data_IF_308245247634
#
_entry.id   IF_308245247634
#
_cell.length_a   1.000
_cell.length_b   1.000
_cell.length_c   1.000
_cell.angle_alpha   90.00
_cell.angle_beta   90.00
_cell.angle_gamma   90.00
#
_symmetry.space_group_name_H-M   'P 1'
#
loop_
_entity.id
_entity.type
_entity.pdbx_description
1 polymer ?
#
# COMPACT_ATOMS: atom_id res chain seq x y z
N UNK A 1 11.78 1.80 -6.95
CA UNK A 1 11.97 0.99 -7.03
C UNK A 1 12.36 -0.11 -5.86
N UNK A 2 13.72 0.54 -5.47
CA UNK A 2 14.02 0.23 -3.93
C UNK A 2 12.92 -0.56 -2.59
N UNK A 3 12.09 0.34 -2.45
CA UNK A 3 10.55 -0.13 -1.86
C UNK A 3 9.93 -1.41 -2.60
N UNK A 4 9.91 -1.59 -3.87
CA UNK A 4 9.49 -2.50 -4.22
C UNK A 4 10.36 -4.13 -4.35
N UNK A 5 11.48 -3.55 -4.67
CA UNK A 5 12.29 -4.95 -3.64
C UNK A 5 12.47 -5.49 -2.51
N UNK A 6 12.50 -4.73 -1.62
CA UNK A 6 12.29 -5.04 0.03
C UNK A 6 11.23 -5.57 -0.16
N UNK A 7 9.69 -4.87 -1.11
CA UNK A 7 8.45 -5.79 -0.56
C UNK A 7 8.83 -7.26 -1.70
N UNK A 8 9.15 -7.37 -2.45
CA UNK A 8 9.33 -8.72 -3.43
C UNK A 8 10.10 -9.68 -2.16
N UNK A 9 11.39 -9.02 -1.73
CA UNK A 9 12.46 -9.91 -0.85
C UNK A 9 11.57 -10.37 0.92
N UNK A 10 10.51 -9.49 1.25
CA UNK A 10 9.85 -9.66 2.44
C UNK A 10 8.70 -10.69 1.90
N UNK A 11 8.11 -10.95 0.99
CA UNK A 11 7.07 -12.24 0.30
C UNK A 11 7.89 -13.26 -0.01
N UNK A 12 9.00 -13.14 -1.14
CA UNK A 12 9.61 -14.27 -1.02
C UNK A 12 10.17 -14.77 0.68
N UNK A 13 10.42 -14.51 1.22
CA UNK A 13 11.22 -15.03 2.53
C UNK A 13 9.62 -15.32 3.35
N UNK A 14 8.74 -14.48 3.40
CA UNK A 14 7.72 -15.56 4.03
C UNK A 14 7.01 -16.61 3.48
N UNK A 15 6.95 -16.67 2.18
CA UNK A 15 6.47 -17.63 1.51
C UNK A 15 7.62 -18.65 1.53
N UNK A 16 9.15 -18.71 1.66
CA UNK A 16 9.67 -19.45 2.25
C UNK A 16 10.03 -20.72 3.63
N UNK A 17 9.54 -19.22 4.34
CA UNK A 17 9.12 -19.56 6.31
C UNK A 17 7.70 -20.22 6.13
N UNK A 18 6.35 -19.57 5.48
CA UNK A 18 5.46 -19.94 5.88
C UNK A 18 4.58 -20.76 5.03
N UNK A 19 2.98 -21.29 5.40
CA UNK A 19 2.59 -21.32 4.29
C UNK A 19 1.87 -20.21 3.75
N UNK A 20 1.95 -20.61 2.55
CA UNK A 20 1.38 -19.51 1.58
C UNK A 20 0.06 -18.77 2.12
N UNK A 21 -1.03 -18.83 2.78
CA UNK A 21 -2.15 -18.60 3.39
C UNK A 21 -1.15 -17.53 4.38
N UNK A 22 -0.35 -17.92 5.21
CA UNK A 22 -0.52 -17.31 6.22
C UNK A 22 0.60 -16.27 5.84
N UNK A 23 2.09 -16.71 4.76
CA UNK A 23 2.40 -15.77 3.98
C UNK A 23 1.72 -14.43 4.16
N UNK A 24 0.97 -14.49 3.01
CA UNK A 24 -0.21 -13.45 2.58
C UNK A 24 -0.79 -12.46 3.26
N UNK A 25 -1.29 -13.20 4.09
CA UNK A 25 -1.91 -12.71 5.57
C UNK A 25 -1.12 -11.62 6.21
N UNK A 26 0.24 -12.15 6.31
CA UNK A 26 1.30 -11.15 7.03
C UNK A 26 1.60 -10.30 5.91
N UNK A 27 1.74 -10.38 4.69
CA UNK A 27 2.26 -9.27 3.67
C UNK A 27 0.97 -7.55 4.15
N UNK A 28 -0.37 -9.00 3.88
CA UNK A 28 -1.17 -7.81 3.97
C UNK A 28 -1.47 -6.94 5.42
N UNK A 29 -1.18 -7.67 6.50
CA UNK A 29 -0.80 -6.91 7.90
C UNK A 29 0.22 -5.73 7.86
N UNK A 30 1.33 -6.31 6.91
CA UNK A 30 2.29 -5.39 7.35
C UNK A 30 2.15 -4.00 6.04
N UNK A 31 1.29 -4.23 5.25
CA UNK A 31 1.00 -2.79 4.35
C UNK A 31 -0.11 -2.36 5.14
N UNK A 32 -1.10 -2.62 5.76
CA UNK A 32 -1.96 -2.27 6.36
C UNK A 32 -1.69 -1.33 7.60
N UNK A 33 -0.45 -2.20 8.19
CA UNK A 33 0.42 -1.23 9.16
C UNK A 33 1.06 0.31 8.67
N UNK A 34 1.69 0.24 7.76
CA UNK A 34 2.50 1.04 6.85
C UNK A 34 1.40 1.98 6.72
N UNK A 35 0.14 1.80 5.69
CA UNK A 35 -0.95 2.10 5.49
C UNK A 35 -1.63 3.22 6.78
N UNK A 36 -1.48 2.73 8.13
CA UNK A 36 -2.35 3.21 8.96
C UNK A 36 -1.20 4.10 9.93
N UNK A 37 -0.09 3.80 9.67
CA UNK A 37 1.24 4.42 10.10
C UNK A 37 1.46 5.99 9.61
N UNK A 38 0.68 5.99 8.28
CA UNK A 38 0.92 6.97 7.14
C UNK A 38 -0.13 8.12 7.35
N UNK A 39 -1.07 7.60 7.72
CA UNK A 39 -2.45 8.39 8.03
C UNK A 39 -2.38 9.25 9.31
N UNK A 40 -2.12 8.09 10.48
CA UNK A 40 -1.94 8.39 11.77
C UNK A 40 -1.11 9.73 12.10
N UNK A 41 0.12 9.74 11.44
CA UNK A 41 1.50 10.39 11.45
C UNK A 41 1.73 11.47 10.91
N UNK A 42 0.90 11.36 9.67
CA UNK A 42 1.52 12.15 8.74
C UNK A 42 0.03 13.13 8.25
N UNK A 43 -0.57 12.40 7.37
CA UNK A 43 -1.47 12.58 6.73
C UNK A 43 -2.49 13.37 7.76
N UNK A 44 -3.45 12.96 8.61
CA UNK A 44 -4.17 13.74 9.73
C UNK A 44 -3.53 14.26 10.23
N UNK A 45 -2.02 14.38 11.21
CA UNK A 45 -1.83 16.36 11.78
C UNK A 45 -1.28 17.04 10.99
N UNK A 46 -1.16 17.03 9.60
CA UNK A 46 -0.61 18.18 8.34
C UNK A 46 -2.18 18.68 7.93
N UNK A 47 -3.17 17.52 7.85
CA UNK A 47 -5.10 17.97 7.67
C UNK A 47 -5.41 18.90 9.06
N UNK A 48 -5.15 18.47 10.34
CA UNK A 48 -5.47 18.90 11.45
C UNK A 48 -5.26 20.85 11.14
N UNK A 49 -3.62 21.05 10.70
CA UNK A 49 -3.03 21.65 11.52
C UNK A 49 -3.51 23.37 10.10
N UNK A 50 -3.88 22.05 8.56
CA UNK A 50 -4.68 23.47 7.75
C UNK A 50 -5.79 23.70 7.75
N UNK A 51 -6.56 23.14 8.40
CA UNK A 51 -8.22 22.91 8.76
C UNK A 51 -7.88 24.38 9.99
N UNK A 52 -7.24 23.86 10.93
CA UNK A 52 -6.92 24.92 12.08
C UNK A 52 -6.52 26.84 11.62
N UNK A 53 -5.48 26.87 11.05
CA UNK A 53 -5.22 27.94 10.15
C UNK A 53 -6.32 28.58 9.38
N UNK A 54 -6.97 27.47 9.02
CA UNK A 54 -8.46 28.27 8.00
C UNK A 54 -9.27 28.85 9.14
N UNK A 55 -9.43 27.81 9.98
CA UNK A 55 -10.66 28.31 10.75
C UNK A 55 -10.67 29.53 11.50
N UNK A 56 -9.40 29.89 11.43
CA UNK A 56 -8.58 31.71 11.79
C UNK A 56 -8.85 32.49 11.17
N UNK A 57 -9.02 31.80 10.05
CA UNK A 57 -8.99 33.64 8.86
C UNK A 57 -7.47 33.19 8.40
N UNK A 58 -6.31 32.33 8.77
CA UNK A 58 -5.21 32.55 8.45
C UNK A 58 -4.70 31.89 7.34
N UNK A 59 -4.08 32.23 6.04
CA UNK A 59 -4.19 31.21 4.97
C UNK A 59 -3.12 30.11 5.27
N UNK A 60 -3.58 29.01 4.73
CA UNK A 60 -2.98 27.40 5.47
C UNK A 60 -1.62 27.81 4.89
N UNK A 61 -0.80 26.76 5.42
CA UNK A 61 0.61 26.14 4.97
C UNK A 61 0.31 25.29 3.68
N UNK A 62 0.32 25.25 2.71
CA UNK A 62 0.46 24.73 1.37
C UNK A 62 1.51 23.07 1.55
N UNK A 63 2.79 23.50 1.81
CA UNK A 63 3.43 22.61 2.28
C UNK A 63 3.18 21.28 2.35
N UNK A 64 2.36 21.34 3.85
CA UNK A 64 1.81 20.43 4.91
C UNK A 64 0.88 20.02 3.87
N UNK A 65 -0.26 20.52 2.93
CA UNK A 65 -0.70 19.75 1.34
C UNK A 65 -0.12 18.99 1.00
N UNK A 66 0.93 19.38 0.62
CA UNK A 66 2.32 18.88 -0.17
C UNK A 66 2.45 17.60 0.18
N UNK A 67 3.08 17.70 1.48
CA UNK A 67 3.48 16.52 2.02
C UNK A 67 2.14 15.18 2.19
N UNK A 68 1.24 16.04 2.79
CA UNK A 68 0.02 15.09 2.81
C UNK A 68 -0.84 14.13 1.58
N UNK A 69 -0.37 14.70 0.67
CA UNK A 69 -0.80 14.13 -0.62
C UNK A 69 0.59 13.34 -0.73
N UNK A 70 1.99 13.56 -1.07
CA UNK A 70 2.42 12.46 -1.07
C UNK A 70 2.27 10.92 -0.18
N UNK A 71 2.17 11.05 0.98
CA UNK A 71 1.68 9.92 1.74
C UNK A 71 0.73 9.12 1.35
N UNK A 72 -0.34 10.01 0.53
CA UNK A 72 -1.59 9.61 0.10
C UNK A 72 -1.49 8.83 -1.43
N UNK A 73 -0.38 9.46 -1.92
CA UNK A 73 0.22 8.53 -3.17
C UNK A 73 0.68 7.23 -3.03
N UNK A 74 1.91 7.43 -1.27
CA UNK A 74 2.26 6.18 -1.40
C UNK A 74 1.46 5.16 -0.34
N UNK A 75 0.04 5.46 0.07
CA UNK A 75 -1.34 4.91 0.45
C UNK A 75 -1.88 4.16 -0.68
N UNK A 76 -2.24 4.91 -1.22
CA UNK A 76 -2.29 4.37 -3.29
C UNK A 76 -1.69 3.34 -3.64
N UNK A 77 -0.74 3.67 -3.54
CA UNK A 77 -0.01 2.22 -4.71
C UNK A 77 0.18 1.22 -3.71
N UNK A 78 -0.30 1.19 -1.96
CA UNK A 78 -0.68 -0.53 -1.75
C UNK A 78 -1.63 -1.06 -1.46
N UNK A 79 -2.91 0.00 -2.17
CA UNK A 79 -3.97 -0.65 -2.20
C UNK A 79 -4.01 -1.43 -3.19
N UNK A 80 -4.14 -2.22 -4.24
CA UNK A 80 -3.39 -2.85 -5.63
C UNK A 80 -3.10 -3.91 -4.91
N UNK A 81 -1.96 -4.19 -4.07
CA UNK A 81 -1.50 -5.29 -3.13
C UNK A 81 -2.26 -6.19 -2.55
N UNK A 82 -2.79 -5.02 -1.57
CA UNK A 82 -3.39 -4.92 -0.53
C UNK A 82 -5.03 -5.50 -0.78
N UNK A 83 -5.93 -5.02 -1.78
CA UNK A 83 -7.10 -5.66 -2.40
C UNK A 83 -6.47 -7.31 -3.19
N UNK A 84 -5.71 -7.30 -3.76
CA UNK A 84 -5.28 -8.52 -4.49
C UNK A 84 -5.38 -9.48 -3.24
N UNK A 85 -4.84 -9.66 -2.05
CA UNK A 85 -4.49 -10.31 -0.44
C UNK A 85 -6.22 -10.53 -0.33
N UNK A 86 -6.42 -9.58 -0.40
CA UNK A 86 -7.65 -9.96 0.15
C UNK A 86 -8.57 -10.76 -0.91
N UNK A 87 -8.41 -10.41 -1.90
CA UNK A 87 -9.08 -11.26 -2.50
C UNK A 87 -8.92 -12.73 -2.89
N UNK A 88 -7.16 -12.98 -3.21
CA UNK A 88 -6.97 -14.49 -2.74
C UNK A 88 -7.20 -15.41 -2.04
N UNK A 89 -8.16 -14.69 -0.96
CA UNK A 89 -8.91 -16.22 -0.21
C UNK A 89 -9.83 -16.35 -0.80
N UNK A 90 -9.91 -16.35 -1.22
CA UNK A 90 -11.74 -16.18 -2.46
C UNK A 90 -11.10 -17.21 -3.50
N UNK A 91 -9.63 -17.39 -4.30
CA UNK A 91 -9.42 -17.62 -5.08
C UNK A 91 -8.18 -18.54 -4.95
N UNK A 92 -7.87 -19.71 -3.76
CA UNK A 92 -6.14 -20.22 -2.99
C UNK A 92 -6.00 -20.52 -3.99
N UNK A 93 -6.21 -21.46 -4.74
CA UNK A 93 -5.40 -22.32 -6.17
C UNK A 93 -5.19 -21.68 -6.95
N UNK A 94 -4.96 -20.57 -7.07
CA UNK A 94 -4.73 -19.32 -8.34
C UNK A 94 -3.90 -18.91 -7.92
N UNK A 95 -3.70 -18.02 -6.51
CA UNK A 95 -2.53 -17.60 -5.93
C UNK A 95 -1.95 -17.85 -4.85
N UNK A 96 -2.15 -18.30 -3.12
CA UNK A 96 -1.24 -18.26 -2.24
C UNK A 96 -1.00 -19.89 -2.29
N UNK A 97 -1.68 -20.57 -2.87
CA UNK A 97 -1.30 -22.39 -3.17
C UNK A 97 -1.02 -22.78 -4.16
N UNK A 98 -0.96 -21.94 -5.53
CA UNK A 98 0.87 -22.05 -6.10
C UNK A 98 1.86 -22.15 -6.17
N UNK A 99 2.58 -22.86 -6.21
CA UNK A 99 4.09 -22.93 -5.95
C UNK A 99 4.93 -21.73 -6.70
N UNK A 100 4.29 -21.17 -7.56
CA UNK A 100 4.91 -19.92 -7.64
C UNK A 100 3.90 -18.36 -7.11
N UNK A 101 3.71 -18.77 -5.53
CA UNK A 101 2.95 -17.63 -5.23
C UNK A 101 2.90 -16.11 -5.02
N UNK A 102 4.79 -15.95 -4.56
CA UNK A 102 5.06 -14.89 -4.22
C UNK A 102 5.31 -13.86 -5.69
N UNK A 103 5.44 -14.63 -6.89
CA UNK A 103 5.88 -14.69 -7.73
C UNK A 103 4.38 -13.64 -7.98
N UNK A 104 3.29 -14.68 -8.29
CA UNK A 104 2.13 -14.24 -8.67
C UNK A 104 1.54 -13.12 -7.72
N UNK A 105 1.92 -12.62 -6.34
CA UNK A 105 1.58 -11.38 -5.86
C UNK A 105 2.60 -10.53 -6.10
N UNK A 106 3.80 -10.59 -6.41
CA UNK A 106 4.89 -9.61 -7.00
C UNK A 106 4.15 -8.90 -8.58
N UNK A 107 3.98 -9.90 -9.80
CA UNK A 107 3.15 -9.30 -10.97
C UNK A 107 2.19 -8.89 -10.93
N UNK A 108 1.17 -9.33 -10.37
CA UNK A 108 -0.19 -8.85 -9.81
C UNK A 108 0.39 -7.43 -9.08
N UNK A 109 0.85 -6.82 -8.07
CA UNK A 109 1.25 -5.91 -7.38
C UNK A 109 1.80 -4.48 -8.57
N UNK A 110 2.16 -5.43 -9.39
CA UNK A 110 3.38 -4.52 -10.32
C UNK A 110 1.94 -4.07 -11.31
N UNK A 111 1.18 -4.93 -12.09
CA UNK A 111 0.16 -4.88 -13.18
C UNK A 111 -0.72 -3.97 -12.58
N UNK A 112 -1.05 -4.12 -11.46
CA UNK A 112 -2.47 -3.29 -11.18
C UNK A 112 -2.08 -1.94 -10.43
N UNK A 113 -0.44 -1.92 -10.13
CA UNK A 113 -0.16 -0.36 -9.75
C UNK A 113 0.06 0.20 -10.98
N UNK A 114 0.56 -0.28 -12.50
CA UNK A 114 0.70 -0.02 -13.66
C UNK A 114 -0.52 0.84 -14.35
N UNK A 115 -1.24 -0.59 -14.09
CA UNK A 115 -3.15 -0.25 -14.77
C UNK A 115 -3.35 1.52 -13.97
N UNK A 116 -3.40 1.48 -12.66
CA UNK A 116 -3.78 2.24 -11.60
C UNK A 116 -3.38 3.98 -11.90
N UNK A 117 -2.01 3.75 -12.68
CA UNK A 117 -0.95 4.48 -12.87
C UNK A 117 -1.77 5.44 -14.28
N UNK A 118 -2.24 4.32 -14.99
CA UNK A 118 -2.46 4.71 -16.59
C UNK A 118 -3.91 5.06 -16.54
N UNK A 119 -4.93 5.00 -15.47
CA UNK A 119 -5.84 4.75 -15.46
C UNK A 119 -6.08 6.67 -15.04
N UNK A 120 -5.17 6.74 -14.59
CA UNK A 120 -4.99 8.64 -13.26
C UNK A 120 -4.27 9.20 -14.69
N UNK A 121 -3.87 8.78 -15.84
CA UNK A 121 -2.97 9.99 -16.56
C UNK A 121 -3.76 9.62 -17.81
N UNK A 122 -5.07 9.25 -17.90
CA UNK A 122 -6.11 10.12 -18.81
C UNK A 122 -7.02 10.96 -17.97
#
# INVERSE_FOLDING_TARGET
VVSFILFAAVVYGLTRLMNGRAAYIHVGAMLGTFMSANVWLRILPFQRQMVAAMAKGIPPDMSLGEQAKQRTKHNNYMVVPVVFIMLSNHFPVATYGNQYNWLVLCVLSVAGGVAAKALRSR
#
